data_IF_065607314080
#
_entry.id   IF_065607314080
#
_cell.length_a   1.000
_cell.length_b   1.000
_cell.length_c   1.000
_cell.angle_alpha   90.00
_cell.angle_beta   90.00
_cell.angle_gamma   90.00
#
_symmetry.space_group_name_H-M   'P 1'
#
loop_
_entity.id
_entity.type
_entity.pdbx_description
1 polymer ?
#
# COMPACT_ATOMS: atom_id res chain seq x y z
N UNK A 1 -33.80 19.35 -8.31
CA UNK A 1 -33.39 17.92 -8.44
C UNK A 1 -31.99 18.03 -7.49
N UNK A 2 -31.94 16.64 -6.88
CA UNK A 2 -31.29 16.34 -5.61
C UNK A 2 -29.83 15.73 -6.35
N UNK A 3 -28.75 15.63 -6.00
CA UNK A 3 -27.83 14.55 -6.02
C UNK A 3 -26.75 14.47 -5.00
N UNK A 4 -26.67 12.97 -4.63
CA UNK A 4 -26.41 12.83 -3.30
C UNK A 4 -24.92 12.10 -3.77
N UNK A 5 -24.25 12.36 -3.06
CA UNK A 5 -22.42 11.71 -3.33
C UNK A 5 -22.25 10.76 -2.12
N UNK A 6 -21.69 9.32 -1.85
CA UNK A 6 -21.79 9.04 -0.81
C UNK A 6 -20.56 7.46 -1.26
N UNK A 7 -20.63 7.19 -0.32
CA UNK A 7 -19.05 5.78 -0.44
C UNK A 7 -19.99 4.58 -0.46
N UNK A 8 -20.80 4.44 0.42
CA UNK A 8 -22.07 3.67 1.08
C UNK A 8 -23.34 3.88 0.75
N UNK A 9 -24.02 3.22 -0.01
CA UNK A 9 -25.18 3.49 -0.35
C UNK A 9 -25.98 2.96 0.92
N UNK A 10 -25.51 1.68 1.76
CA UNK A 10 -26.22 1.14 2.83
C UNK A 10 -26.41 2.27 3.70
N UNK A 11 -25.32 3.16 3.86
CA UNK A 11 -25.63 4.27 4.86
C UNK A 11 -26.67 5.45 4.87
N UNK A 12 -26.86 5.32 3.85
CA UNK A 12 -28.46 6.47 3.06
C UNK A 12 -29.75 5.68 3.35
N UNK A 13 -30.10 6.12 4.41
CA UNK A 13 -31.66 5.87 4.70
C UNK A 13 -32.60 5.46 3.76
N UNK A 14 -33.42 4.06 3.92
CA UNK A 14 -34.26 3.90 2.90
C UNK A 14 -35.03 4.91 2.21
N UNK A 15 -35.41 5.81 3.15
CA UNK A 15 -36.95 6.98 2.48
C UNK A 15 -36.03 7.54 1.34
N UNK A 16 -35.08 7.89 1.73
CA UNK A 16 -34.44 8.95 0.52
C UNK A 16 -33.80 8.03 -0.98
N UNK A 17 -33.37 6.54 -0.12
CA UNK A 17 -32.83 5.82 -1.62
C UNK A 17 -33.88 5.75 -2.59
N UNK A 18 -35.01 5.31 -1.86
CA UNK A 18 -36.27 5.25 -2.49
C UNK A 18 -37.08 6.33 -3.57
N UNK A 19 -36.61 7.31 -3.46
CA UNK A 19 -36.52 8.86 -3.99
C UNK A 19 -35.15 9.09 -5.08
N UNK A 20 -34.60 8.25 -5.26
CA UNK A 20 -33.06 7.80 -6.44
C UNK A 20 -33.12 7.12 -6.96
N UNK A 21 -32.37 7.22 -8.21
CA UNK A 21 -31.53 6.65 -9.12
C UNK A 21 -30.41 6.14 -8.27
N UNK A 22 -29.87 5.39 -8.02
CA UNK A 22 -28.77 4.85 -7.66
C UNK A 22 -27.44 4.27 -8.82
N UNK A 23 -26.31 4.95 -8.94
CA UNK A 23 -25.60 4.88 -9.38
C UNK A 23 -23.99 4.24 -8.75
N UNK A 24 -23.29 2.99 -9.52
CA UNK A 24 -22.79 2.62 -8.25
C UNK A 24 -21.35 2.80 -9.75
N UNK A 25 -20.25 3.70 -8.90
CA UNK A 25 -19.17 3.83 -9.37
C UNK A 25 -18.04 2.62 -9.10
N UNK A 26 -17.03 2.11 -10.07
CA UNK A 26 -16.23 1.32 -9.83
C UNK A 26 -14.94 2.31 -10.16
N UNK A 27 -13.46 1.64 -8.93
CA UNK A 27 -12.16 2.00 -9.31
C UNK A 27 -12.32 2.08 -11.13
N UNK A 28 -11.32 3.23 -11.50
CA UNK A 28 -11.01 2.87 -12.70
C UNK A 28 -9.70 1.79 -13.37
N UNK A 29 -9.99 1.43 -14.51
CA UNK A 29 -9.30 0.38 -14.87
C UNK A 29 -7.83 1.09 -15.15
N UNK A 30 -7.05 -0.11 -14.98
CA UNK A 30 -5.42 0.66 -15.19
C UNK A 30 -5.24 1.30 -15.98
N UNK A 31 -5.49 0.39 -17.59
CA UNK A 31 -5.53 1.13 -18.92
C UNK A 31 -5.95 2.36 -19.10
N UNK A 32 -6.72 2.69 -18.42
CA UNK A 32 -7.55 4.17 -18.62
C UNK A 32 -6.95 5.32 -17.20
N UNK A 33 -6.45 4.79 -16.55
CA UNK A 33 -5.65 5.87 -15.73
C UNK A 33 -4.10 6.02 -16.08
N UNK A 34 -3.34 4.91 -16.91
CA UNK A 34 -2.08 4.86 -17.77
C UNK A 34 -2.28 6.32 -18.78
N UNK A 35 -3.32 5.83 -19.84
CA UNK A 35 -3.75 7.17 -20.44
C UNK A 35 -4.08 8.64 -19.71
N UNK A 36 -4.25 8.42 -19.02
CA UNK A 36 -4.75 9.87 -17.64
C UNK A 36 -3.27 10.32 -17.41
N UNK A 37 -2.36 9.63 -16.85
CA UNK A 37 -0.73 9.69 -16.88
C UNK A 37 -0.19 10.26 -18.00
N UNK A 38 -0.62 9.60 -18.82
CA UNK A 38 0.02 10.31 -20.19
C UNK A 38 -0.25 12.06 -20.73
N UNK A 39 -1.79 11.71 -20.66
CA UNK A 39 -1.92 12.99 -21.11
C UNK A 39 -1.58 14.04 -19.98
N UNK A 40 -2.00 13.98 -18.82
CA UNK A 40 -0.78 15.07 -17.40
C UNK A 40 0.20 15.09 -18.05
N UNK A 41 1.52 14.47 -17.84
CA UNK A 41 2.69 14.34 -18.29
C UNK A 41 3.02 14.91 -19.79
N UNK A 42 2.49 15.22 -20.85
CA UNK A 42 2.01 15.74 -22.30
C UNK A 42 1.55 17.36 -21.66
N UNK A 43 0.59 17.60 -20.87
CA UNK A 43 0.16 18.67 -20.44
C UNK A 43 0.49 19.31 -19.78
N UNK A 44 1.33 19.01 -18.80
CA UNK A 44 2.21 19.92 -18.01
C UNK A 44 4.10 20.16 -18.39
N UNK A 45 4.14 18.91 -19.15
CA UNK A 45 5.79 18.52 -19.82
C UNK A 45 6.77 18.66 -18.68
N UNK A 46 6.36 17.41 -17.95
CA UNK A 46 7.17 16.34 -17.28
C UNK A 46 7.50 15.43 -17.99
N UNK A 47 8.82 14.84 -17.85
CA UNK A 47 9.19 13.43 -18.06
C UNK A 47 8.91 12.28 -17.02
N UNK A 48 8.53 11.28 -17.63
CA UNK A 48 8.50 10.14 -16.74
C UNK A 48 8.31 8.80 -17.17
N UNK A 49 8.66 7.97 -16.54
CA UNK A 49 9.42 6.73 -16.83
C UNK A 49 8.51 5.50 -17.20
N UNK A 50 8.28 4.24 -17.74
CA UNK A 50 7.20 3.27 -17.61
C UNK A 50 6.99 3.02 -16.20
N UNK A 51 8.13 2.70 -15.73
CA UNK A 51 8.01 1.81 -14.60
C UNK A 51 7.22 2.79 -13.17
N UNK A 52 8.01 4.19 -13.47
CA UNK A 52 7.15 5.10 -12.64
C UNK A 52 5.70 5.48 -13.14
N UNK A 53 5.05 5.04 -13.62
CA UNK A 53 3.55 5.05 -14.11
C UNK A 53 3.13 3.45 -13.62
N UNK A 54 4.09 2.57 -14.03
CA UNK A 54 3.24 1.26 -13.32
C UNK A 54 3.37 1.35 -11.90
N UNK A 55 4.46 1.96 -11.10
CA UNK A 55 4.43 2.24 -9.86
C UNK A 55 3.23 3.05 -9.34
N UNK A 56 2.93 4.41 -10.21
CA UNK A 56 2.04 5.35 -9.89
C UNK A 56 0.42 4.36 -9.68
N UNK A 57 0.11 3.60 -10.74
CA UNK A 57 -1.06 3.02 -10.79
C UNK A 57 -1.29 2.02 -9.84
N UNK A 58 -0.49 1.04 -9.44
CA UNK A 58 -0.19 0.05 -8.27
C UNK A 58 -0.57 0.73 -7.29
N UNK A 59 0.20 2.28 -6.22
CA UNK A 59 0.03 2.94 -5.74
C UNK A 59 -1.43 3.51 -5.51
N UNK A 60 -2.28 3.90 -6.27
CA UNK A 60 -3.37 4.71 -6.53
C UNK A 60 -4.90 4.03 -6.28
N UNK A 61 -4.44 2.01 -6.65
CA UNK A 61 -5.58 1.39 -6.63
C UNK A 61 -6.45 1.53 -7.62
N UNK A 62 -6.58 2.70 -8.71
CA UNK A 62 -8.01 2.78 -9.00
C UNK A 62 -8.49 4.14 -8.88
N UNK A 63 -7.92 5.21 -8.01
CA UNK A 63 -7.73 6.34 -7.63
C UNK A 63 -7.42 7.47 -8.14
N UNK A 64 -8.01 8.01 -9.09
CA UNK A 64 -7.50 9.23 -9.63
C UNK A 64 -6.88 10.13 -8.99
N UNK A 65 -7.88 10.66 -7.84
CA UNK A 65 -7.08 11.78 -7.04
C UNK A 65 -6.07 11.62 -6.64
N UNK A 66 -6.33 10.24 -6.10
CA UNK A 66 -4.42 9.49 -5.38
C UNK A 66 -3.35 9.86 -6.35
N UNK A 67 -3.57 9.30 -7.21
CA UNK A 67 -3.03 9.38 -8.86
C UNK A 67 -2.60 11.12 -9.14
N UNK A 68 -3.19 11.83 -8.85
CA UNK A 68 -3.45 12.82 -9.19
C UNK A 68 -2.24 13.75 -8.15
N UNK A 69 -2.32 13.78 -6.76
CA UNK A 69 -1.61 14.19 -5.91
C UNK A 69 -0.65 13.70 -6.28
N UNK A 70 -0.13 12.41 -6.15
CA UNK A 70 1.66 12.05 -6.60
C UNK A 70 1.64 12.30 -7.73
N UNK A 71 1.68 12.09 -8.28
CA UNK A 71 1.84 12.59 -9.99
C UNK A 71 2.58 14.45 -9.29
N UNK A 72 1.90 15.15 -9.19
CA UNK A 72 2.05 16.37 -8.80
C UNK A 72 2.90 16.61 -7.65
N UNK A 73 3.40 16.12 -6.50
CA UNK A 73 4.09 15.61 -5.61
C UNK A 73 5.51 15.53 -6.01
N UNK A 74 5.68 14.31 -7.33
CA UNK A 74 6.60 14.13 -7.78
C UNK A 74 7.26 14.87 -9.10
N UNK A 75 6.31 15.69 -9.59
CA UNK A 75 6.33 16.90 -10.52
C UNK A 75 6.91 17.84 -9.75
N UNK A 76 6.62 18.33 -8.39
CA UNK A 76 7.13 19.47 -7.29
C UNK A 76 8.63 19.45 -7.32
N UNK A 77 8.89 17.98 -6.92
CA UNK A 77 10.32 17.75 -6.93
C UNK A 77 11.21 17.18 -7.74
N UNK A 78 10.62 16.84 -8.76
CA UNK A 78 11.65 16.54 -9.87
C UNK A 78 11.58 16.76 -11.29
N UNK A 79 11.96 17.17 -12.09
CA UNK A 79 12.19 17.78 -13.54
C UNK A 79 11.49 16.09 -14.25
N UNK A 80 11.94 14.80 -13.94
CA UNK A 80 11.89 13.23 -14.35
C UNK A 80 11.65 12.52 -13.48
N UNK A 81 10.82 12.18 -13.75
CA UNK A 81 9.55 11.00 -12.58
C UNK A 81 10.17 9.77 -12.42
N UNK A 82 10.80 9.19 -11.94
CA UNK A 82 11.27 7.85 -11.90
C UNK A 82 10.21 6.97 -10.69
N UNK A 83 10.35 5.90 -10.66
CA UNK A 83 9.57 4.72 -9.66
C UNK A 83 10.44 4.86 -8.51
N UNK A 84 11.93 5.22 -8.15
CA UNK A 84 12.02 5.52 -6.93
C UNK A 84 11.22 6.81 -6.34
N UNK A 85 11.14 7.69 -7.02
CA UNK A 85 10.50 9.03 -6.68
C UNK A 85 9.03 8.73 -6.61
N UNK A 86 8.62 8.17 -6.93
CA UNK A 86 7.15 7.67 -6.98
C UNK A 86 7.49 6.79 -5.55
N UNK A 87 7.56 5.74 -4.84
CA UNK A 87 8.09 5.01 -4.34
C UNK A 87 7.82 6.09 -2.73
N UNK A 88 8.73 6.87 -2.44
CA UNK A 88 9.27 8.24 -1.51
C UNK A 88 8.20 8.89 -1.50
N UNK A 89 7.65 9.49 -2.38
CA UNK A 89 6.54 10.17 -2.31
C UNK A 89 5.19 9.69 -1.77
N UNK A 90 4.78 8.51 -2.32
CA UNK A 90 3.92 7.57 -2.24
C UNK A 90 4.04 7.44 -0.59
N UNK A 91 5.10 7.21 0.31
CA UNK A 91 5.52 6.67 1.47
C UNK A 91 4.79 5.58 1.71
N UNK A 92 5.19 4.45 0.65
CA UNK A 92 5.04 3.16 0.36
C UNK A 92 6.25 2.31 0.61
N UNK A 93 6.35 1.27 1.38
CA UNK A 93 7.70 0.56 1.04
C UNK A 93 7.53 -0.66 -0.46
N UNK A 94 8.49 -0.23 -0.63
CA UNK A 94 8.91 -1.18 -1.88
C UNK A 94 8.43 -3.01 -2.17
N UNK A 95 7.47 -3.81 -2.31
CA UNK A 95 7.21 -4.80 -2.27
C UNK A 95 8.67 -5.82 -2.00
N UNK A 96 9.60 -5.57 -2.85
CA UNK A 96 11.46 -6.43 -3.23
C UNK A 96 11.57 -6.19 -1.64
N UNK A 97 11.69 -4.78 -0.92
CA UNK A 97 12.58 -4.42 0.04
C UNK A 97 11.34 -5.09 1.60
N UNK A 98 10.23 -5.40 1.21
CA UNK A 98 9.20 -5.71 2.23
C UNK A 98 9.46 -7.44 2.15
N UNK A 99 9.28 -7.85 0.96
CA UNK A 99 9.62 -9.52 0.75
C UNK A 99 11.38 -10.06 1.21
N UNK A 100 12.20 -8.85 1.19
CA UNK A 100 13.77 -9.93 1.89
C UNK A 100 13.68 -9.36 2.98
N UNK A 101 12.78 -8.93 4.05
CA UNK A 101 12.71 -8.63 5.38
C UNK A 101 11.79 -9.77 6.09
N UNK A 102 10.60 -10.02 5.36
CA UNK A 102 10.27 -11.58 5.76
C UNK A 102 10.80 -12.87 5.36
N UNK A 103 11.48 -12.41 4.02
CA UNK A 103 12.66 -13.68 3.57
C UNK A 103 13.05 -14.14 4.98
N UNK A 104 14.16 -12.89 4.95
CA UNK A 104 15.16 -12.99 6.58
C UNK A 104 14.26 -13.24 7.72
N UNK A 105 13.31 -12.77 8.29
CA UNK A 105 12.95 -13.72 9.23
C UNK A 105 12.43 -14.78 9.21
N UNK A 106 11.68 -15.26 8.41
CA UNK A 106 11.28 -16.95 8.04
C UNK A 106 12.82 -17.78 7.78
N UNK A 107 13.26 -17.15 7.31
CA UNK A 107 15.00 -18.09 7.25
C UNK A 107 15.88 -18.28 9.05
N UNK A 108 15.10 -17.57 9.99
CA UNK A 108 15.96 -17.04 11.42
C UNK A 108 16.80 -16.22 11.50
N UNK A 109 16.76 -15.47 10.42
CA UNK A 109 17.44 -14.13 10.74
C UNK A 109 16.87 -13.21 11.37
N UNK A 110 16.71 -12.94 12.50
CA UNK A 110 16.35 -12.18 13.01
C UNK A 110 16.58 -10.84 13.36
N UNK A 111 17.87 -10.62 13.80
CA UNK A 111 18.29 -9.14 13.89
C UNK A 111 18.50 -8.90 11.97
N UNK A 112 18.59 -8.95 11.37
CA UNK A 112 18.75 -8.52 10.20
C UNK A 112 17.42 -8.18 9.52
N UNK A 113 16.60 -9.24 10.02
CA UNK A 113 14.89 -8.62 9.66
C UNK A 113 14.19 -7.42 10.29
N UNK A 114 14.61 -6.98 11.58
CA UNK A 114 14.75 -6.22 12.48
C UNK A 114 15.36 -4.71 12.01
N UNK A 115 16.26 -5.22 11.71
CA UNK A 115 17.48 -4.08 11.34
C UNK A 115 16.81 -3.11 9.11
N UNK A 116 16.59 -4.34 8.71
CA UNK A 116 15.52 -4.15 7.60
C UNK A 116 14.15 -3.18 7.84
N UNK A 117 13.17 -3.78 8.58
CA UNK A 117 12.39 -3.39 9.19
C UNK A 117 12.44 -1.44 9.91
N UNK A 118 13.45 -1.31 10.59
CA UNK A 118 13.81 0.20 10.92
C UNK A 118 14.53 0.50 9.69
N UNK A 119 15.13 -0.20 8.73
CA UNK A 119 15.68 0.97 7.75
C UNK A 119 14.40 1.20 6.85
N UNK A 120 13.04 0.45 6.33
CA UNK A 120 12.58 0.36 5.53
C UNK A 120 11.36 1.81 6.37
N UNK A 121 11.15 1.83 7.77
CA UNK A 121 10.33 2.64 8.61
C UNK A 121 11.06 4.08 8.49
N UNK A 122 12.27 4.24 8.65
CA UNK A 122 13.06 5.53 8.68
C UNK A 122 13.13 5.96 7.12
N UNK A 123 13.51 4.87 6.09
CA UNK A 123 14.12 5.59 5.06
C UNK A 123 12.96 6.51 4.04
N UNK A 124 11.54 5.37 4.34
CA UNK A 124 10.19 6.21 3.74
C UNK A 124 9.42 6.46 4.64
N UNK A 125 9.48 7.21 5.71
CA UNK A 125 8.75 7.33 6.87
C UNK A 125 7.35 6.81 6.88
N UNK A 126 7.24 5.83 6.63
CA UNK A 126 6.07 4.93 7.05
C UNK A 126 5.42 4.60 8.78
N UNK A 127 4.21 4.65 8.91
CA UNK A 127 3.94 4.29 10.34
C UNK A 127 3.57 2.53 9.98
N UNK A 128 3.82 1.75 11.19
CA UNK A 128 3.35 0.70 11.28
C UNK A 128 2.18 0.27 10.89
N UNK A 129 1.03 0.87 10.89
CA UNK A 129 -0.53 0.33 10.50
C UNK A 129 -0.47 0.35 8.33
N UNK A 130 0.51 1.39 8.13
CA UNK A 130 0.97 1.35 6.73
C UNK A 130 1.87 0.57 5.86
N UNK A 131 2.66 0.12 6.88
CA UNK A 131 3.69 -1.27 6.90
C UNK A 131 3.22 -2.52 6.99
N UNK A 132 2.15 -2.62 7.77
CA UNK A 132 1.58 -3.85 8.54
C UNK A 132 0.65 -4.21 7.29
N UNK A 133 -0.07 -3.33 6.38
CA UNK A 133 -0.90 -3.83 4.91
C UNK A 133 -0.29 -4.53 3.61
N UNK A 134 1.38 -3.43 4.02
CA UNK A 134 1.92 -4.04 2.89
C UNK A 134 2.70 -5.04 2.77
N UNK A 135 2.84 -5.47 4.28
CA UNK A 135 3.55 -6.64 4.86
C UNK A 135 2.64 -7.86 4.41
N UNK A 136 0.92 -7.81 4.77
CA UNK A 136 -0.22 -8.49 4.39
C UNK A 136 0.00 -8.71 3.35
N UNK A 137 0.17 -8.19 2.09
CA UNK A 137 0.29 -8.29 0.54
C UNK A 137 1.18 -8.70 0.10
N UNK A 138 2.27 -8.29 0.71
CA UNK A 138 3.65 -9.34 0.63
C UNK A 138 3.89 -10.61 0.61
N UNK A 139 3.10 -10.87 1.51
CA UNK A 139 3.39 -12.60 2.04
C UNK A 139 2.82 -13.91 1.29
N UNK A 140 1.70 -13.04 0.26
CA UNK A 140 1.81 -13.94 -1.14
C UNK A 140 2.50 -14.08 -1.93
N UNK A 141 3.72 -13.13 -1.89
CA UNK A 141 4.50 -13.09 -3.43
C UNK A 141 6.03 -13.64 -3.05
N UNK A 142 6.10 -14.01 -1.21
CA UNK A 142 7.44 -14.87 -0.89
C UNK A 142 7.05 -16.15 -1.42
N UNK A 143 7.82 -16.95 -1.85
CA UNK A 143 7.91 -18.13 -2.39
C UNK A 143 8.25 -19.29 -1.56
N UNK A 144 9.50 -18.68 -0.50
CA UNK A 144 9.89 -19.79 0.78
C UNK A 144 8.74 -19.90 1.64
N UNK A 145 7.75 -19.47 1.57
CA UNK A 145 6.66 -19.62 2.77
C UNK A 145 5.33 -20.59 1.78
N UNK A 146 5.55 -21.68 2.74
CA UNK A 146 3.88 -22.42 2.77
C UNK A 146 2.74 -21.75 2.75
N UNK A 147 1.62 -22.38 2.26
CA UNK A 147 0.59 -21.92 2.30
C UNK A 147 0.26 -21.98 3.74
N UNK A 148 0.43 -22.67 4.71
CA UNK A 148 0.33 -23.04 6.29
C UNK A 148 0.51 -21.67 6.65
N UNK A 149 1.98 -21.57 6.62
CA UNK A 149 2.80 -20.26 6.91
C UNK A 149 2.46 -18.52 6.71
N UNK A 150 2.07 -18.58 5.32
CA UNK A 150 1.05 -17.60 4.35
C UNK A 150 0.16 -17.52 5.77
N UNK A 151 -1.19 -18.34 5.62
CA UNK A 151 -1.90 -18.07 6.52
C UNK A 151 -1.89 -17.60 7.94
N UNK A 152 -0.98 -18.05 8.53
CA UNK A 152 -0.65 -18.04 9.85
C UNK A 152 -0.13 -15.82 10.16
N UNK A 153 0.82 -15.93 9.15
CA UNK A 153 1.28 -14.56 8.75
C UNK A 153 0.31 -13.33 8.94
N UNK A 154 -0.62 -14.03 7.93
CA UNK A 154 -1.88 -13.57 7.74
C UNK A 154 -2.73 -12.70 9.08
N UNK A 155 -3.32 -13.83 9.85
CA UNK A 155 -3.63 -13.81 11.27
C UNK A 155 -2.80 -13.07 12.11
N UNK A 156 -1.83 -13.11 11.76
CA UNK A 156 -0.66 -12.76 13.09
C UNK A 156 -1.01 -10.97 12.55
N UNK A 157 -0.35 -10.83 11.46
CA UNK A 157 -0.80 -9.34 11.10
C UNK A 157 -1.98 -8.60 11.62
N UNK A 158 -3.19 -9.22 10.94
CA UNK A 158 -4.55 -8.82 12.07
C UNK A 158 -4.60 -8.59 13.25
N UNK A 159 -3.72 -9.66 14.18
CA UNK A 159 -4.00 -9.28 15.52
C UNK A 159 -2.71 -8.25 15.98
N UNK A 160 -1.67 -8.19 15.38
CA UNK A 160 -0.96 -6.82 15.42
C UNK A 160 -1.40 -5.35 14.79
N UNK A 161 -2.06 -5.47 13.99
CA UNK A 161 -3.17 -4.42 13.56
C UNK A 161 -3.92 -3.83 14.47
N UNK A 162 -4.96 -4.84 14.94
CA UNK A 162 -5.50 -4.75 16.09
C UNK A 162 -5.29 -4.00 17.46
N UNK A 163 -3.79 -4.65 17.64
CA UNK A 163 -3.05 -4.02 18.95
C UNK A 163 -2.54 -2.74 18.30
N UNK A 164 -2.31 -2.80 17.50
CA UNK A 164 -1.56 -0.81 16.95
C UNK A 164 -3.07 -0.21 17.30
N UNK A 165 -3.81 -0.38 16.64
CA UNK A 165 -4.97 0.46 16.48
C UNK A 165 -5.66 0.71 18.28
N UNK A 166 -5.39 -0.07 19.19
CA UNK A 166 -5.73 -0.08 20.66
C UNK A 166 -4.72 0.98 20.99
N UNK A 167 -3.60 1.56 20.15
CA UNK A 167 -2.63 2.41 20.90
C UNK A 167 -1.40 1.94 21.41
N UNK A 168 -0.91 0.58 21.18
CA UNK A 168 0.29 -0.22 21.23
C UNK A 168 1.46 0.44 20.41
N UNK A 169 2.39 0.41 21.24
CA UNK A 169 3.84 0.76 20.15
C UNK A 169 4.37 0.07 18.73
N UNK A 170 4.04 0.89 17.99
CA UNK A 170 4.46 0.14 16.37
C UNK A 170 5.16 -0.61 16.13
N UNK A 171 6.67 -0.12 16.43
CA UNK A 171 7.97 -1.06 16.77
C UNK A 171 7.68 -2.30 17.11
N UNK A 172 7.76 -2.26 18.51
CA UNK A 172 7.20 -3.39 19.27
C UNK A 172 6.49 -4.35 18.89
N UNK A 173 4.87 -3.85 18.03
CA UNK A 173 4.30 -4.43 17.50
C UNK A 173 4.53 -5.67 16.23
N UNK A 174 5.49 -4.47 15.22
CA UNK A 174 6.50 -4.89 14.35
C UNK A 174 7.37 -6.23 14.49
N UNK A 175 8.05 -5.90 15.06
CA UNK A 175 9.20 -6.74 15.49
C UNK A 175 8.29 -8.15 16.54
N UNK A 176 7.56 -8.04 17.00
CA UNK A 176 6.73 -9.74 17.66
C UNK A 176 6.14 -9.74 16.67
N UNK A 177 5.67 -9.13 15.53
CA UNK A 177 5.51 -10.02 14.10
C UNK A 177 6.57 -11.09 13.26
N UNK A 178 7.34 -9.95 13.19
CA UNK A 178 8.60 -10.45 12.69
C UNK A 178 9.26 -11.96 13.56
N UNK A 179 9.03 -11.59 15.00
CA UNK A 179 9.63 -12.62 15.81
C UNK A 179 8.71 -13.99 15.66
N UNK A 180 7.58 -13.59 15.37
CA UNK A 180 6.51 -14.77 15.50
C UNK A 180 6.54 -15.60 13.86
N UNK A 181 7.34 -14.95 12.84
CA UNK A 181 7.21 -15.37 11.87
C UNK A 181 8.62 -16.25 11.43
N UNK A 182 9.95 -15.94 12.22
CA UNK A 182 10.77 -16.67 12.97
C UNK A 182 10.68 -18.01 13.14
N UNK A 183 9.87 -17.81 14.13
CA UNK A 183 9.36 -18.88 15.00
C UNK A 183 8.57 -20.01 14.52
N UNK A 184 7.96 -19.76 12.97
CA UNK A 184 7.05 -20.48 11.75
C UNK A 184 7.94 -21.62 11.31
N UNK A 185 9.40 -20.99 11.33
CA UNK A 185 10.26 -22.46 10.58
C UNK A 185 10.56 -23.99 11.00
N UNK A 186 9.46 -24.12 12.20
CA UNK A 186 9.61 -26.08 12.48
C UNK A 186 8.89 -26.68 11.37
#
# INVERSE_FOLDING_TARGET
RFILSCNYSSKIIDPIQSRCAIFRFKPLEAKAMEHLVESIAKGERFKIDKDAIKAILEVSDGDVRRMENILQACASNSEHITEDVVFQIASVAKPKEVGEMLTAAVKGDFPKAKDLLLKIMLDNGLSGLDLIKHVQQSTWQVKELTDRQKLELVKLCGEAEFRMVEGSDEVIQLEALLASAALLQK
#
